data_IF_911969259897
#
_entry.id   IF_911969259897
#
_cell.length_a   1.000
_cell.length_b   1.000
_cell.length_c   1.000
_cell.angle_alpha   90.00
_cell.angle_beta   90.00
_cell.angle_gamma   90.00
#
_symmetry.space_group_name_H-M   'P 1'
#
loop_
_entity.id
_entity.type
_entity.pdbx_description
1 polymer ?
#
# COMPACT_ATOMS: atom_id res chain seq x y z
N UNK A 1 42.30 25.22 16.91
CA UNK A 1 42.29 25.01 16.14
C UNK A 1 41.05 23.41 16.11
N UNK A 2 40.49 23.54 17.26
CA UNK A 2 39.43 22.34 17.40
C UNK A 2 37.94 22.79 17.07
N UNK A 3 37.18 23.78 16.99
CA UNK A 3 36.56 24.65 16.72
C UNK A 3 35.74 24.47 14.98
N UNK A 4 36.29 24.05 13.68
CA UNK A 4 36.23 23.93 12.62
C UNK A 4 35.93 22.88 12.33
N UNK A 5 37.05 21.91 12.87
CA UNK A 5 35.56 20.65 12.68
C UNK A 5 34.40 20.43 13.21
N UNK A 6 34.61 21.11 14.60
CA UNK A 6 33.15 20.39 15.25
C UNK A 6 31.80 21.14 14.31
N UNK A 7 32.26 22.60 14.28
CA UNK A 7 31.46 23.23 13.34
C UNK A 7 30.98 22.31 12.06
N UNK A 8 31.73 21.77 11.02
CA UNK A 8 32.05 21.32 10.23
C UNK A 8 31.03 19.87 10.30
N UNK A 9 31.20 18.84 11.56
CA UNK A 9 30.82 17.98 11.97
C UNK A 9 29.05 18.18 12.29
N UNK A 10 28.98 19.29 13.21
CA UNK A 10 27.52 19.74 13.37
C UNK A 10 26.75 19.97 12.18
N UNK A 11 27.53 20.14 11.18
CA UNK A 11 26.41 21.28 9.92
C UNK A 11 26.00 19.62 8.66
N UNK A 12 27.40 18.35 8.95
CA UNK A 12 26.75 17.46 8.58
C UNK A 12 25.88 16.10 9.25
N UNK A 13 25.77 16.78 10.62
CA UNK A 13 24.96 15.68 11.49
C UNK A 13 23.45 16.70 11.38
N UNK A 14 23.45 17.87 11.55
CA UNK A 14 22.19 18.74 10.98
C UNK A 14 21.99 18.49 9.73
N UNK A 15 22.48 18.38 8.90
CA UNK A 15 22.35 17.73 7.42
C UNK A 15 21.49 16.67 7.12
N UNK A 16 21.92 15.23 7.81
CA UNK A 16 21.52 13.97 7.59
C UNK A 16 20.21 14.17 8.44
N UNK A 17 20.33 14.54 9.34
CA UNK A 17 19.07 14.59 10.48
C UNK A 17 17.46 15.42 9.75
N UNK A 18 18.28 16.65 8.74
CA UNK A 18 17.01 16.91 7.73
C UNK A 18 16.26 16.15 6.72
N UNK A 19 17.37 15.65 6.00
CA UNK A 19 17.09 15.14 5.28
C UNK A 19 16.43 13.01 5.46
N UNK A 20 16.96 12.88 7.03
CA UNK A 20 16.14 11.72 7.72
C UNK A 20 14.62 12.42 7.31
N UNK A 21 14.21 13.39 8.57
CA UNK A 21 12.91 13.83 8.59
C UNK A 21 12.17 14.02 7.11
N UNK A 22 12.87 15.25 6.10
CA UNK A 22 12.04 14.58 4.54
C UNK A 22 12.00 13.05 3.88
N UNK A 23 12.98 12.35 4.54
CA UNK A 23 12.60 10.78 4.06
C UNK A 23 11.40 10.66 4.88
N UNK A 24 11.23 10.73 6.48
CA UNK A 24 9.68 10.02 7.09
C UNK A 24 8.82 10.65 6.22
N UNK A 25 8.60 12.06 6.34
CA UNK A 25 7.39 12.57 5.84
C UNK A 25 7.07 12.35 4.48
N UNK A 26 8.15 12.01 3.41
CA UNK A 26 7.91 11.76 2.10
C UNK A 26 7.05 10.10 2.02
N UNK A 27 7.90 9.34 2.98
CA UNK A 27 7.35 7.89 2.89
C UNK A 27 5.65 7.90 3.81
N UNK A 28 5.51 8.71 4.75
CA UNK A 28 4.16 8.77 5.28
C UNK A 28 3.16 9.18 4.20
N UNK A 29 3.69 10.69 3.06
CA UNK A 29 2.55 10.55 2.14
C UNK A 29 2.79 9.59 1.50
N UNK A 30 3.54 8.93 0.83
CA UNK A 30 3.73 7.99 -0.07
C UNK A 30 2.51 6.91 0.53
N UNK A 31 2.20 6.54 1.58
CA UNK A 31 1.51 5.42 2.20
C UNK A 31 0.21 6.05 1.85
N UNK A 32 -0.19 7.21 2.40
CA UNK A 32 -1.68 8.18 2.55
C UNK A 32 -2.03 8.02 1.08
N UNK A 33 -0.90 8.11 -0.17
CA UNK A 33 -1.09 8.37 -1.42
C UNK A 33 -1.81 7.00 -2.02
N UNK A 34 -0.93 6.20 -1.57
CA UNK A 34 -1.23 4.70 -2.11
C UNK A 34 -2.59 4.21 -1.67
N UNK A 35 -2.52 4.54 -0.33
CA UNK A 35 -4.00 3.37 0.34
C UNK A 35 -5.12 3.95 0.04
N UNK A 36 -4.72 5.54 -1.20
CA UNK A 36 -6.03 6.02 -1.95
C UNK A 36 -6.43 5.68 -3.04
N UNK A 37 -7.90 5.52 -3.62
CA UNK A 37 -8.39 5.07 -5.25
C UNK A 37 -7.66 5.47 -5.74
N UNK A 38 -7.58 4.48 -7.42
CA UNK A 38 -6.41 4.94 -7.99
C UNK A 38 -7.07 5.93 -9.02
N UNK A 39 -8.82 5.81 -9.21
CA UNK A 39 -9.46 7.26 -10.01
C UNK A 39 -10.75 6.23 -8.94
N UNK A 40 -11.14 8.12 -8.24
CA UNK A 40 -11.94 8.33 -6.93
C UNK A 40 -13.03 8.36 -7.88
N UNK A 41 -13.39 8.45 -9.06
CA UNK A 41 -14.44 8.78 -10.45
C UNK A 41 -15.08 7.76 -10.95
N UNK A 42 -14.41 6.52 -11.27
CA UNK A 42 -14.30 5.08 -12.29
C UNK A 42 -15.32 4.51 -11.29
N UNK A 43 -16.46 4.40 -12.39
CA UNK A 43 -17.67 3.80 -12.00
C UNK A 43 -17.61 2.10 -12.65
N UNK A 44 -16.26 1.88 -13.71
CA UNK A 44 -16.02 0.95 -13.64
C UNK A 44 -15.60 -0.16 -12.87
N UNK A 45 -16.30 -1.43 -13.43
CA UNK A 45 -16.51 -2.82 -12.39
C UNK A 45 -15.27 -3.68 -12.90
N UNK A 46 -14.29 -3.60 -12.31
CA UNK A 46 -13.40 -5.00 -13.05
C UNK A 46 -13.30 -6.30 -11.98
N UNK A 47 -13.64 -7.51 -12.95
CA UNK A 47 -13.74 -8.65 -12.36
C UNK A 47 -12.00 -8.89 -11.85
N UNK A 48 -11.62 -9.47 -10.28
CA UNK A 48 -9.93 -9.90 -10.46
C UNK A 48 -10.58 -11.16 -9.89
N UNK A 49 -10.02 -12.18 -9.90
CA UNK A 49 -9.81 -13.54 -9.77
C UNK A 49 -8.71 -13.76 -9.02
N UNK A 50 -9.13 -14.19 -7.57
CA UNK A 50 -8.04 -14.75 -6.64
C UNK A 50 -7.89 -16.23 -6.38
N UNK A 51 -6.62 -16.96 -6.95
CA UNK A 51 -6.48 -18.44 -6.90
C UNK A 51 -6.41 -18.88 -5.30
N UNK A 52 -7.14 -20.42 -5.62
CA UNK A 52 -7.18 -20.94 -3.95
C UNK A 52 -5.38 -21.06 -3.65
N UNK A 53 -5.06 -20.65 -2.11
CA UNK A 53 -4.14 -20.23 -1.92
C UNK A 53 -3.13 -19.78 -2.10
N UNK A 54 -3.52 -18.69 -3.29
CA UNK A 54 -3.19 -17.35 -3.42
C UNK A 54 -2.13 -16.51 -1.80
N UNK A 55 -0.93 -16.25 -1.99
CA UNK A 55 -0.07 -15.50 -1.04
C UNK A 55 -0.63 -14.08 -1.36
N UNK A 56 -0.43 -13.47 0.04
CA UNK A 56 -1.06 -11.58 -0.16
C UNK A 56 0.46 -10.85 -1.13
N UNK A 57 1.25 -11.61 -1.43
CA UNK A 57 2.42 -10.83 -2.56
C UNK A 57 1.61 -11.30 -4.19
N UNK A 58 0.90 -12.28 -4.32
CA UNK A 58 0.10 -13.14 -5.57
C UNK A 58 -0.92 -11.77 -5.53
N UNK A 59 -1.99 -11.83 -4.78
CA UNK A 59 -2.99 -11.02 -4.68
C UNK A 59 -2.37 -9.20 -4.97
N UNK A 60 -1.71 -9.09 -4.03
CA UNK A 60 -1.55 -7.73 -4.02
C UNK A 60 -0.69 -7.21 -5.83
N UNK A 61 -0.32 -8.30 -6.49
CA UNK A 61 0.66 -8.32 -7.83
C UNK A 61 -0.70 -8.36 -8.68
N UNK A 62 -2.09 -8.96 -8.31
CA UNK A 62 -2.83 -9.86 -9.25
C UNK A 62 -3.86 -8.05 -9.57
N UNK A 63 -4.01 -7.72 -8.38
CA UNK A 63 -4.96 -6.36 -7.93
C UNK A 63 -4.28 -5.20 -8.73
N UNK A 64 -3.27 -5.33 -8.49
CA UNK A 64 -1.91 -4.02 -9.34
C UNK A 64 -2.52 -4.20 -10.94
N UNK A 65 -2.23 -5.40 -11.26
CA UNK A 65 -2.21 -5.89 -13.02
C UNK A 65 -3.32 -5.63 -13.56
N UNK A 66 -4.00 -5.32 -12.45
CA UNK A 66 -5.71 -4.82 -12.74
C UNK A 66 -6.14 -3.67 -12.47
N UNK A 67 -5.57 -3.02 -12.33
CA UNK A 67 -5.12 -1.25 -12.16
C UNK A 67 -6.19 -0.60 -10.58
N UNK A 68 -6.78 -1.96 -10.01
CA UNK A 68 -7.68 -1.41 -8.92
C UNK A 68 -6.51 -1.12 -7.97
N UNK A 69 -5.46 -1.44 -7.54
CA UNK A 69 -4.68 -0.77 -6.38
C UNK A 69 -3.29 0.39 -7.32
N UNK A 70 -3.90 1.07 -6.76
CA UNK A 70 -2.30 2.31 -6.95
C UNK A 70 -0.90 1.75 -6.46
N UNK A 71 -0.54 0.80 -5.51
CA UNK A 71 0.77 0.52 -5.21
C UNK A 71 0.70 -1.08 -4.76
N UNK A 72 1.47 -1.75 -5.56
CA UNK A 72 1.67 -3.47 -4.92
C UNK A 72 2.10 -3.46 -3.42
N UNK A 73 3.50 -2.77 -3.52
CA UNK A 73 3.92 -2.87 -1.73
C UNK A 73 3.14 -2.35 -0.89
N UNK A 74 2.29 -1.59 -0.95
CA UNK A 74 1.42 -0.69 0.07
C UNK A 74 0.30 -1.66 0.19
N UNK A 75 -0.21 -2.19 -0.93
CA UNK A 75 -1.46 -3.39 -0.69
C UNK A 75 -0.78 -4.82 -0.25
N UNK A 76 0.24 -4.98 -0.26
CA UNK A 76 0.96 -6.43 0.39
C UNK A 76 1.25 -5.80 1.80
N UNK A 77 1.66 -4.87 1.76
CA UNK A 77 1.94 -4.68 3.51
C UNK A 77 0.69 -4.47 3.92
N UNK A 78 -0.55 -3.89 4.06
CA UNK A 78 -1.88 -3.70 4.40
C UNK A 78 -2.38 -5.00 4.40
N UNK A 79 -2.01 -6.01 3.59
CA UNK A 79 -2.59 -7.48 3.46
C UNK A 79 -1.98 -8.02 4.80
N UNK A 80 -0.65 -7.66 4.70
CA UNK A 80 0.25 -8.17 5.59
C UNK A 80 -0.34 -8.38 7.07
N UNK A 81 -0.25 -7.27 7.28
CA UNK A 81 -0.44 -6.15 8.94
C UNK A 81 -2.20 -6.54 8.80
N UNK A 82 -2.67 -6.55 8.56
CA UNK A 82 -4.81 -6.34 8.68
C UNK A 82 -5.13 -7.59 8.32
N UNK A 83 -4.34 -8.95 8.71
CA UNK A 83 -4.28 -10.32 8.05
C UNK A 83 -5.46 -10.88 9.20
N UNK A 84 -6.66 -10.42 9.34
CA UNK A 84 -7.22 -11.14 10.15
C UNK A 84 -7.86 -12.38 10.09
N UNK A 85 -8.43 -12.86 8.94
CA UNK A 85 -9.08 -14.07 8.61
C UNK A 85 -8.26 -14.34 7.77
N UNK A 86 -7.63 -14.02 6.79
CA UNK A 86 -6.47 -14.42 5.63
C UNK A 86 -7.72 -13.60 4.13
N UNK A 87 -7.23 -13.54 2.95
CA UNK A 87 -7.75 -13.63 1.60
C UNK A 87 -8.84 -14.78 1.39
N UNK A 88 -10.07 -14.74 0.71
CA UNK A 88 -10.39 -15.99 0.00
C UNK A 88 -10.10 -15.81 -1.26
N UNK A 89 -10.63 -16.85 -1.62
CA UNK A 89 -9.96 -17.56 -3.05
C UNK A 89 -11.64 -17.06 -3.72
N UNK A 90 -11.41 -16.77 -4.84
CA UNK A 90 -12.84 -16.31 -6.12
C UNK A 90 -12.44 -14.98 -6.85
N UNK A 91 -13.85 -15.17 -7.02
CA UNK A 91 -13.48 -13.99 -7.92
C UNK A 91 -14.63 -12.64 -7.27
N UNK A 92 -14.13 -11.42 -7.41
CA UNK A 92 -14.64 -10.53 -6.87
C UNK A 92 -14.61 -9.42 -7.69
N UNK A 93 -15.99 -8.75 -7.83
CA UNK A 93 -16.04 -7.13 -8.41
C UNK A 93 -15.43 -6.20 -7.67
N UNK A 94 -14.25 -5.45 -8.07
CA UNK A 94 -13.82 -4.37 -7.45
C UNK A 94 -14.11 -3.53 -8.31
N UNK A 95 -13.75 -1.63 -8.07
CA UNK A 95 -13.88 -0.67 -8.65
C UNK A 95 -12.53 0.18 -8.39
N UNK A 96 -11.65 0.58 -9.35
CA UNK A 96 -10.96 1.36 -9.18
C UNK A 96 -11.06 2.67 -8.18
N UNK A 97 -12.25 3.14 -8.28
CA UNK A 97 -13.16 3.98 -6.60
C UNK A 97 -12.61 3.33 -5.35
N UNK A 98 -12.48 2.10 -5.25
CA UNK A 98 -12.23 1.89 -3.88
C UNK A 98 -10.97 2.00 -3.42
N UNK A 99 -10.71 2.11 -1.96
CA UNK A 99 -9.63 2.35 -0.99
C UNK A 99 -8.80 1.24 -1.20
N UNK A 100 -7.52 0.86 -0.87
CA UNK A 100 -6.86 -0.38 -0.71
C UNK A 100 -7.53 -1.02 0.95
N UNK A 101 -8.02 -0.43 1.48
CA UNK A 101 -8.61 -0.42 2.88
C UNK A 101 -9.68 -1.55 2.84
N UNK A 102 -10.44 -0.52 1.78
CA UNK A 102 -12.08 -1.18 1.77
C UNK A 102 -11.75 -2.94 0.40
N UNK A 103 -10.78 -2.68 -0.36
CA UNK A 103 -10.70 -3.71 -1.29
C UNK A 103 -10.44 -4.62 -0.35
N UNK A 104 -9.14 -4.60 0.47
CA UNK A 104 -8.52 -5.82 1.66
C UNK A 104 -9.52 -5.96 2.85
N UNK A 105 -10.37 -5.49 3.07
CA UNK A 105 -11.36 -5.99 3.44
C UNK A 105 -12.68 -6.71 2.82
N UNK A 106 -13.64 -6.31 1.57
CA UNK A 106 -14.18 -6.60 0.65
C UNK A 106 -13.84 -8.18 0.65
N UNK A 107 -12.34 -8.37 0.48
CA UNK A 107 -11.94 -10.10 -0.20
C UNK A 107 -11.47 -10.42 1.51
N UNK A 108 -11.19 -10.11 2.47
CA UNK A 108 -11.88 -11.07 3.78
C UNK A 108 -13.00 -10.95 4.26
N UNK A 109 -14.15 -10.27 3.88
CA UNK A 109 -15.37 -10.07 4.38
C UNK A 109 -16.69 -10.84 3.07
N UNK A 110 -16.10 -10.74 1.85
CA UNK A 110 -16.47 -11.72 0.77
C UNK A 110 -16.70 -13.24 1.12
N UNK A 111 -17.45 -13.57 2.18
CA UNK A 111 -17.91 -15.04 1.94
C UNK A 111 -18.11 -15.83 0.89
N UNK A 112 -17.13 -16.13 0.23
CA UNK A 112 -17.56 -17.04 -1.04
C UNK A 112 -18.44 -17.37 -1.17
N UNK A 113 -19.53 -16.73 -2.02
CA UNK A 113 -20.66 -17.36 -2.25
C UNK A 113 -21.21 -18.72 -1.94
N UNK A 114 -21.62 -18.80 -1.12
CA UNK A 114 -22.16 -20.49 -1.10
C UNK A 114 -23.43 -20.44 -1.82
#
# INVERSE_FOLDING_TARGET
MTDERLRRQNRVVVAILVILICCGLGIHQYFNYALKPVDSSSKQTVRVQIPKGATDRQVSTILKSKHVVRSRFVCDYYLQTHKSSGVKAGTFKLKPSYSTPQIVSLLQQSRASR
#
